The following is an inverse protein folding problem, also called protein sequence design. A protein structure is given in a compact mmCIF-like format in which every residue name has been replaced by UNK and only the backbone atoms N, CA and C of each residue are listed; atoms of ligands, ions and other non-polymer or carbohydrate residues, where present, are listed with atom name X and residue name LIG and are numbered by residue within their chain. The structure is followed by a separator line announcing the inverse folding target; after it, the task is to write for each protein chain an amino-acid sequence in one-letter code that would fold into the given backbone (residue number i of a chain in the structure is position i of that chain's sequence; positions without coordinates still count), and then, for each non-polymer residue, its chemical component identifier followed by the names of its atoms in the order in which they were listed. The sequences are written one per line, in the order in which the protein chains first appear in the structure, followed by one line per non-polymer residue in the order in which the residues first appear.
data_IF_652589789162
#
_entry.id   IF_652589789162
#
_cell.length_a   1.000
_cell.length_b   1.000
_cell.length_c   1.000
_cell.angle_alpha   90.00
_cell.angle_beta   90.00
_cell.angle_gamma   90.00
#
_symmetry.space_group_name_H-M   'P 1'
#
loop_
_entity.id
_entity.type
_entity.pdbx_description
1 polymer ?
#
# COMPACT_ATOMS: atom_id res chain seq x y z
N UNK A 1 -35.61 4.42 -32.35
CA UNK A 1 -36.38 5.12 -31.36
C UNK A 1 -37.20 4.18 -30.24
N UNK A 2 -38.18 2.77 -30.70
CA UNK A 2 -38.30 2.29 -29.76
C UNK A 2 -37.01 1.16 -28.77
N UNK A 3 -36.11 0.84 -29.24
CA UNK A 3 -35.31 0.06 -28.25
C UNK A 3 -34.12 1.25 -27.71
N UNK A 4 -33.97 2.47 -27.68
CA UNK A 4 -33.44 3.56 -26.95
C UNK A 4 -34.32 3.78 -25.92
N UNK A 5 -35.43 4.12 -26.17
CA UNK A 5 -36.99 4.02 -25.11
C UNK A 5 -37.38 2.80 -24.25
N UNK A 6 -36.84 1.69 -24.92
CA UNK A 6 -36.86 0.42 -23.90
C UNK A 6 -35.47 0.04 -22.67
N UNK A 7 -34.73 0.91 -23.48
CA UNK A 7 -33.71 0.98 -22.64
C UNK A 7 -32.96 1.94 -21.59
N UNK A 8 -33.86 3.06 -22.06
CA UNK A 8 -34.41 3.83 -20.70
C UNK A 8 -34.98 3.67 -19.40
N UNK A 9 -36.31 2.81 -20.31
CA UNK A 9 -36.86 2.26 -19.15
C UNK A 9 -36.19 1.34 -18.50
N UNK A 10 -35.98 0.19 -18.82
CA UNK A 10 -34.75 -0.35 -18.34
C UNK A 10 -33.97 0.30 -17.24
N UNK A 11 -33.31 0.96 -17.26
CA UNK A 11 -32.25 1.65 -16.96
C UNK A 11 -32.92 2.50 -15.23
N UNK A 12 -34.74 3.04 -15.84
CA UNK A 12 -35.14 3.71 -15.01
C UNK A 12 -35.52 2.81 -13.68
N UNK A 13 -36.42 1.61 -14.36
CA UNK A 13 -36.92 0.30 -13.81
C UNK A 13 -35.38 0.02 -12.10
N UNK A 14 -34.29 -0.15 -13.31
CA UNK A 14 -33.32 -0.48 -12.19
C UNK A 14 -33.35 0.87 -10.99
N UNK A 15 -32.89 1.49 -11.02
CA UNK A 15 -32.85 2.79 -10.46
C UNK A 15 -34.44 2.69 -8.92
N UNK A 16 -35.33 1.80 -9.44
CA UNK A 16 -36.26 1.87 -8.54
C UNK A 16 -36.43 0.57 -8.17
N UNK A 17 -36.12 -0.37 -8.79
CA UNK A 17 -36.25 -1.67 -8.01
C UNK A 17 -34.71 -2.46 -7.24
N UNK A 18 -33.75 -2.09 -7.57
CA UNK A 18 -32.49 -2.07 -7.36
C UNK A 18 -31.24 -1.04 -7.64
N UNK A 19 -31.57 -0.55 -6.51
CA UNK A 19 -30.63 1.06 -6.36
C UNK A 19 -29.18 1.49 -6.18
N UNK A 20 -28.93 -0.24 -5.70
CA UNK A 20 -27.33 -0.36 -5.60
C UNK A 20 -26.96 -1.02 -6.48
N UNK A 21 -27.45 -2.13 -7.52
CA UNK A 21 -27.03 -2.28 -8.65
C UNK A 21 -27.06 -1.12 -9.56
N UNK A 22 -27.88 -0.41 -9.61
CA UNK A 22 -27.89 1.04 -10.31
C UNK A 22 -27.11 1.60 -10.01
N UNK A 23 -26.36 2.07 -8.93
CA UNK A 23 -25.24 2.95 -8.45
C UNK A 23 -23.88 2.18 -9.01
N UNK A 24 -24.04 1.16 -9.17
CA UNK A 24 -22.70 -0.20 -9.47
C UNK A 24 -22.48 0.19 -10.69
N UNK A 25 -23.17 -0.12 -11.45
CA UNK A 25 -23.62 -0.03 -13.25
C UNK A 25 -22.86 1.71 -13.26
N UNK A 26 -23.64 2.47 -12.87
CA UNK A 26 -23.28 3.61 -13.09
C UNK A 26 -21.72 3.95 -12.63
N UNK A 27 -21.30 3.69 -11.73
CA UNK A 27 -20.25 3.85 -11.21
C UNK A 27 -18.81 3.27 -12.16
N UNK A 28 -19.64 2.28 -12.59
CA UNK A 28 -18.61 1.11 -13.52
C UNK A 28 -18.50 2.14 -14.83
N UNK A 29 -19.69 2.32 -15.65
CA UNK A 29 -19.30 3.22 -16.66
C UNK A 29 -18.37 4.34 -16.61
N UNK A 30 -18.50 5.25 -15.61
CA UNK A 30 -18.09 6.26 -14.98
C UNK A 30 -16.72 6.08 -15.43
N UNK A 31 -16.25 4.98 -14.47
CA UNK A 31 -14.74 4.26 -14.32
C UNK A 31 -14.34 3.90 -15.75
N UNK A 32 -15.02 3.19 -16.68
CA UNK A 32 -14.40 2.57 -17.75
C UNK A 32 -14.09 4.38 -19.04
N UNK A 33 -15.23 5.31 -18.26
CA UNK A 33 -15.13 6.35 -19.10
C UNK A 33 -13.79 6.96 -19.46
N UNK A 34 -13.40 7.59 -17.53
CA UNK A 34 -12.34 8.00 -17.38
C UNK A 34 -11.13 7.20 -17.95
N UNK A 35 -11.02 5.83 -18.14
CA UNK A 35 -10.09 4.98 -18.48
C UNK A 35 -9.68 5.53 -19.86
N UNK A 36 -10.82 5.44 -20.76
CA UNK A 36 -10.98 5.69 -22.08
C UNK A 36 -9.99 7.00 -22.45
N UNK A 37 -10.35 8.01 -21.47
CA UNK A 37 -10.55 9.58 -21.65
C UNK A 37 -8.57 9.86 -21.52
N UNK A 38 -8.16 9.30 -20.19
CA UNK A 38 -6.84 9.57 -19.32
C UNK A 38 -6.34 8.68 -19.79
N UNK A 39 -5.85 7.23 -20.08
CA UNK A 39 -5.29 6.40 -20.20
C UNK A 39 -4.17 6.40 -21.39
N UNK A 40 -4.71 7.23 -22.66
CA UNK A 40 -3.66 7.42 -23.47
C UNK A 40 -2.89 8.68 -23.62
N UNK A 41 -3.61 9.54 -22.17
CA UNK A 41 -2.41 10.80 -21.56
C UNK A 41 -1.73 10.24 -20.83
N UNK A 42 -1.92 9.21 -19.82
CA UNK A 42 -1.18 8.71 -18.59
C UNK A 42 -0.21 7.70 -19.31
N UNK A 43 -0.16 6.82 -20.38
CA UNK A 43 0.65 5.90 -20.78
C UNK A 43 1.74 6.47 -21.90
N UNK A 44 1.58 8.31 -22.14
CA UNK A 44 2.23 9.10 -22.90
C UNK A 44 3.45 10.14 -22.11
N UNK A 45 2.94 10.41 -21.05
CA UNK A 45 3.81 11.28 -19.98
C UNK A 45 4.73 9.87 -19.09
N UNK A 46 4.49 8.59 -18.87
CA UNK A 46 5.26 7.69 -18.21
C UNK A 46 6.16 6.67 -19.24
N UNK A 47 5.77 6.87 -20.41
CA UNK A 47 6.91 6.11 -21.25
C UNK A 47 7.14 4.72 -21.00
N UNK A 48 5.87 3.97 -20.81
CA UNK A 48 5.77 2.42 -20.61
C UNK A 48 5.33 1.93 -19.36
N UNK A 49 4.69 2.87 -18.38
CA UNK A 49 4.09 2.53 -17.29
C UNK A 49 2.51 1.82 -17.24
N UNK A 50 2.27 0.80 -16.84
CA UNK A 50 1.15 0.68 -16.60
C UNK A 50 -0.15 1.68 -16.37
N UNK A 51 -0.79 2.57 -17.08
CA UNK A 51 -1.47 3.14 -16.97
C UNK A 51 -2.83 2.46 -16.45
N UNK A 52 -3.40 1.59 -16.29
CA UNK A 52 -4.26 0.94 -15.55
C UNK A 52 -3.95 0.65 -14.05
N UNK A 53 -2.94 0.05 -13.75
CA UNK A 53 -2.34 0.25 -12.31
C UNK A 53 -2.06 1.69 -11.43
N UNK A 54 -2.35 3.08 -12.16
CA UNK A 54 -1.81 4.40 -11.82
C UNK A 54 -3.16 4.97 -11.88
N UNK A 55 -4.46 4.58 -12.51
CA UNK A 55 -5.81 4.74 -12.37
C UNK A 55 -6.41 4.06 -11.05
N UNK A 56 -5.41 3.22 -11.01
CA UNK A 56 -6.52 2.60 -9.55
C UNK A 56 -7.66 1.90 -9.64
N UNK A 57 -8.09 1.34 -10.84
CA UNK A 57 -9.52 0.89 -11.06
C UNK A 57 -10.05 0.05 -10.51
N UNK A 58 -9.14 -0.76 -9.62
CA UNK A 58 -9.14 -2.06 -8.90
C UNK A 58 -9.62 -1.70 -7.39
N UNK A 59 -9.69 -0.24 -6.60
CA UNK A 59 -10.09 -0.07 -5.78
C UNK A 59 -10.97 -0.72 -4.68
N UNK A 60 -12.24 -1.54 -5.36
CA UNK A 60 -13.42 -2.48 -4.65
C UNK A 60 -12.42 -3.80 -4.51
N UNK A 61 -11.28 -4.37 -4.80
CA UNK A 61 -10.68 -5.24 -4.86
C UNK A 61 -10.19 -5.31 -3.45
N UNK A 62 -10.19 -6.77 -2.54
CA UNK A 62 -9.34 -6.68 -1.72
C UNK A 62 -7.65 -6.48 -1.77
N UNK A 63 -7.01 -5.93 -0.98
CA UNK A 63 -5.68 -5.77 -0.69
C UNK A 63 -5.20 -6.75 -1.18
N UNK A 64 -3.90 -7.08 -1.73
CA UNK A 64 -3.36 -8.05 -2.27
C UNK A 64 -2.79 -8.70 -1.22
N UNK A 65 -2.40 -9.96 -0.58
CA UNK A 65 -1.54 -10.29 0.01
C UNK A 65 0.04 -10.34 0.03
N UNK A 66 0.25 -10.98 -1.17
CA UNK A 66 1.24 -10.57 -2.02
C UNK A 66 2.50 -9.26 -1.89
N UNK A 67 3.69 -9.65 -1.57
CA UNK A 67 4.22 -8.47 -1.38
C UNK A 67 4.60 -7.66 -3.06
N UNK A 68 4.70 -8.17 -3.57
CA UNK A 68 4.67 -7.75 -5.11
C UNK A 68 3.94 -6.98 -5.33
N UNK A 69 2.74 -7.64 -5.28
CA UNK A 69 1.49 -6.44 -5.35
C UNK A 69 0.91 -5.54 -5.11
N UNK A 70 1.42 -5.57 -3.35
CA UNK A 70 1.29 -4.50 -2.30
C UNK A 70 2.34 -3.25 -2.69
N UNK A 71 3.83 -4.20 -3.13
CA UNK A 71 4.59 -3.32 -4.03
C UNK A 71 4.31 -2.44 -4.95
N UNK A 72 3.95 -2.75 -6.08
CA UNK A 72 3.49 -2.02 -7.27
C UNK A 72 2.38 -0.85 -6.81
N UNK A 73 1.39 -1.39 -6.06
CA UNK A 73 0.20 -0.93 -5.51
C UNK A 73 1.14 0.51 -5.08
N UNK A 74 1.54 0.42 -3.74
CA UNK A 74 2.28 1.53 -3.07
C UNK A 74 2.82 2.31 -4.39
N UNK A 75 3.51 1.87 -5.46
CA UNK A 75 4.17 2.44 -6.25
C UNK A 75 3.32 3.67 -6.69
N UNK A 76 2.50 2.85 -7.89
CA UNK A 76 1.48 3.36 -8.62
C UNK A 76 0.90 4.12 -7.64
N UNK A 77 0.05 3.94 -6.47
CA UNK A 77 -0.61 4.66 -5.79
C UNK A 77 -0.13 6.08 -5.34
N UNK A 78 1.37 6.36 -5.66
CA UNK A 78 2.08 7.41 -5.21
C UNK A 78 1.88 8.29 -6.76
N UNK A 79 2.13 7.72 -7.43
CA UNK A 79 1.91 8.34 -9.31
C UNK A 79 0.65 8.68 -9.69
N UNK A 80 -0.30 8.09 -8.85
CA UNK A 80 -1.78 8.52 -8.65
C UNK A 80 -2.08 9.44 -7.81
N UNK A 81 -1.35 9.90 -7.10
CA UNK A 81 -1.43 10.62 -5.81
C UNK A 81 -1.49 12.56 -6.67
N UNK A 82 0.33 12.26 -7.47
CA UNK A 82 0.44 13.43 -8.17
C UNK A 82 -0.29 13.93 -9.19
N UNK A 83 -0.92 12.74 -9.92
CA UNK A 83 -1.68 12.81 -11.26
C UNK A 83 -2.78 13.55 -10.70
N UNK A 84 -3.41 12.90 -9.53
CA UNK A 84 -4.65 13.29 -9.01
C UNK A 84 -4.87 14.73 -8.44
N UNK A 85 -3.54 15.03 -7.96
CA UNK A 85 -3.29 16.37 -6.91
C UNK A 85 -3.52 17.32 -7.98
N UNK A 86 -2.33 17.34 -9.10
CA UNK A 86 -2.30 18.56 -10.17
C UNK A 86 -3.75 18.47 -10.73
N UNK A 87 -4.13 17.33 -11.47
CA UNK A 87 -5.88 17.33 -11.38
C UNK A 87 -6.91 17.90 -11.13
N UNK A 88 -6.83 17.52 -9.56
CA UNK A 88 -7.59 18.75 -9.17
C UNK A 88 -7.46 20.05 -8.96
N UNK A 89 -6.18 20.47 -8.78
CA UNK A 89 -5.81 21.90 -9.00
C UNK A 89 -5.93 22.51 -10.31
N UNK A 90 -5.57 21.87 -11.43
CA UNK A 90 -6.70 22.56 -12.87
C UNK A 90 -7.88 22.17 -12.87
N UNK A 91 -8.52 21.56 -12.46
CA UNK A 91 -9.98 21.38 -12.29
C UNK A 91 -10.56 22.55 -11.28
N UNK A 92 -10.06 22.70 -10.36
CA UNK A 92 -10.71 23.79 -9.66
C UNK A 92 -10.64 25.34 -10.45
N UNK A 93 -9.09 25.19 -10.52
CA UNK A 93 -9.06 26.78 -10.76
C UNK A 93 -10.29 26.98 -12.74
N UNK A 94 -10.52 25.47 -13.09
CA UNK A 94 -11.26 25.70 -14.37
C UNK A 94 -12.75 26.29 -13.65
N UNK A 95 -13.24 25.09 -13.03
CA UNK A 95 -14.19 25.63 -11.95
C UNK A 95 -14.55 26.90 -11.33
N UNK A 96 -13.57 27.14 -10.96
CA UNK A 96 -13.75 28.84 -10.31
C UNK A 96 -13.76 30.00 -11.63
N UNK A 97 -12.88 29.38 -12.64
CA UNK A 97 -12.75 30.70 -14.09
C UNK A 97 -14.71 30.36 -14.57
N UNK A 98 -14.89 29.17 -14.95
CA UNK A 98 -16.64 28.78 -15.41
C UNK A 98 -17.41 29.50 -13.99
N UNK A 99 -17.53 29.59 -12.84
CA UNK A 99 -18.12 30.13 -12.28
C UNK A 99 -18.33 31.47 -12.09
N UNK A 100 -17.07 32.02 -12.17
CA UNK A 100 -16.83 33.26 -12.41
C UNK A 100 -17.42 34.34 -13.53
N UNK A 101 -17.28 33.37 -14.58
CA UNK A 101 -17.70 33.74 -16.00
C UNK A 101 -19.11 33.48 -16.08
N UNK A 102 -19.94 32.39 -15.26
CA UNK A 102 -21.19 32.41 -15.23
C UNK A 102 -22.25 33.43 -14.38
N UNK A 103 -21.20 33.94 -13.05
CA UNK A 103 -21.55 35.53 -12.50
C UNK A 103 -21.99 36.63 -13.05
N UNK A 104 -20.33 36.98 -13.88
CA UNK A 104 -20.56 38.01 -15.32
C UNK A 104 -21.19 37.47 -16.12
N UNK A 105 -22.45 36.87 -16.32
CA UNK A 105 -22.83 36.23 -17.57
C UNK A 105 -24.32 36.72 -17.42
N UNK A 106 -24.43 35.71 -15.65
CA UNK A 106 -25.65 36.23 -15.52
C UNK A 106 -26.30 37.55 -14.99
N UNK A 107 -25.11 38.07 -14.55
CA UNK A 107 -25.45 39.92 -13.78
C UNK A 107 -25.50 40.42 -14.66
N UNK A 108 -24.77 40.51 -16.30
CA UNK A 108 -24.62 41.08 -17.54
C UNK A 108 -25.83 40.98 -18.16
N UNK A 109 -26.64 40.24 -18.23
CA UNK A 109 -28.04 39.82 -18.56
C UNK A 109 -28.95 40.26 -18.35
N UNK A 110 -28.87 39.99 -16.58
CA UNK A 110 -29.40 40.85 -15.93
C UNK A 110 -29.99 42.07 -16.29
N UNK A 111 -28.57 42.75 -16.09
CA UNK A 111 -28.48 44.83 -16.33
C UNK A 111 -29.34 45.02 -17.94
N UNK A 112 -28.77 44.07 -18.33
CA UNK A 112 -29.17 44.97 -20.19
C UNK A 112 -30.33 44.59 -19.92
N UNK A 113 -31.54 43.76 -19.57
CA UNK A 113 -32.86 43.41 -19.49
C UNK A 113 -33.88 44.31 -18.60
N UNK A 114 -32.62 44.79 -17.45
CA UNK A 114 -33.31 46.03 -16.12
C UNK A 114 -33.38 47.40 -16.98
N UNK A 115 -32.62 47.38 -18.18
CA UNK A 115 -32.32 49.16 -18.70
C UNK A 115 -33.05 48.87 -19.93
N UNK A 116 -33.08 48.11 -21.07
CA UNK A 116 -33.47 47.91 -22.29
C UNK A 116 -35.15 47.47 -22.45
N UNK A 117 -36.20 48.03 -21.79
CA UNK A 117 -37.75 47.78 -22.30
C UNK A 117 -38.05 47.59 -23.42
N UNK A 118 -38.78 46.61 -23.54
CA UNK A 118 -40.02 45.92 -24.36
C UNK A 118 -39.67 46.70 -25.78
N UNK A 119 -39.06 46.60 -26.81
CA UNK A 119 -39.44 46.32 -27.84
C UNK A 119 -39.65 44.77 -28.30
N UNK A 120 -40.39 44.69 -29.60
CA UNK A 120 -40.49 42.97 -30.20
C UNK A 120 -39.14 42.37 -30.15
N UNK A 121 -37.90 42.95 -31.24
CA UNK A 121 -36.40 42.76 -31.70
C UNK A 121 -35.79 42.46 -29.93
N UNK A 122 -35.88 43.24 -29.10
CA UNK A 122 -35.64 42.76 -27.85
C UNK A 122 -35.96 41.64 -27.51
N UNK A 123 -37.27 40.98 -27.55
CA UNK A 123 -38.12 40.29 -26.94
C UNK A 123 -38.15 39.04 -27.63
N UNK A 124 -37.08 39.18 -28.74
CA UNK A 124 -36.76 37.87 -29.31
C UNK A 124 -35.09 37.75 -29.85
N UNK A 125 -34.78 38.67 -29.89
CA UNK A 125 -33.33 38.31 -29.45
C UNK A 125 -32.93 38.01 -27.89
N UNK A 126 -33.81 38.03 -26.92
CA UNK A 126 -33.40 37.62 -25.46
C UNK A 126 -33.47 36.11 -25.06
N UNK A 127 -34.82 35.97 -26.09
CA UNK A 127 -35.45 34.82 -26.09
C UNK A 127 -34.77 33.60 -26.79
N UNK A 128 -34.10 34.05 -28.25
CA UNK A 128 -33.01 33.64 -28.33
C UNK A 128 -31.71 32.97 -27.77
N UNK A 129 -31.14 33.80 -27.25
CA UNK A 129 -29.70 34.61 -26.20
C UNK A 129 -29.98 33.67 -24.96
N UNK A 130 -31.32 33.32 -24.38
CA UNK A 130 -31.62 32.59 -23.41
C UNK A 130 -31.52 31.09 -23.73
N UNK A 131 -31.98 30.84 -24.85
CA UNK A 131 -32.13 29.37 -25.45
C UNK A 131 -30.34 28.71 -25.55
N UNK A 132 -29.77 29.70 -26.18
CA UNK A 132 -28.26 29.73 -26.79
C UNK A 132 -27.79 29.48 -25.41
N UNK A 133 -27.88 30.41 -24.09
CA UNK A 133 -27.20 29.83 -22.44
C UNK A 133 -27.79 28.84 -22.35
N UNK A 134 -28.79 28.26 -22.03
CA UNK A 134 -29.88 27.58 -21.71
C UNK A 134 -29.30 25.82 -22.10
N UNK A 135 -28.73 25.91 -23.75
CA UNK A 135 -28.13 24.58 -23.94
C UNK A 135 -27.11 24.55 -23.87
N UNK A 136 -26.44 25.65 -23.54
CA UNK A 136 -24.35 26.08 -22.90
C UNK A 136 -24.87 24.98 -21.13
N UNK A 137 -25.56 25.66 -20.45
CA UNK A 137 -25.94 25.60 -19.16
C UNK A 137 -25.77 23.65 -19.08
N UNK A 138 -26.75 23.45 -19.74
CA UNK A 138 -27.51 21.76 -19.98
C UNK A 138 -26.14 21.00 -20.37
N UNK A 139 -25.20 21.63 -21.81
CA UNK A 139 -23.77 20.90 -22.32
C UNK A 139 -22.69 20.83 -20.95
N UNK A 140 -22.60 22.08 -20.24
CA UNK A 140 -21.84 21.72 -18.64
C UNK A 140 -22.31 20.83 -17.88
N UNK A 141 -23.33 20.77 -17.79
CA UNK A 141 -24.09 19.75 -17.01
C UNK A 141 -23.91 18.23 -17.27
N UNK A 142 -24.33 17.90 -18.86
CA UNK A 142 -24.05 16.36 -19.08
C UNK A 142 -22.93 16.30 -19.22
N UNK A 143 -21.91 17.39 -19.57
CA UNK A 143 -20.48 17.10 -19.31
C UNK A 143 -20.06 16.35 -17.77
N UNK A 144 -20.24 17.19 -17.28
CA UNK A 144 -20.15 17.07 -15.62
C UNK A 144 -20.63 15.86 -15.06
N UNK A 145 -21.71 15.19 -15.54
CA UNK A 145 -22.34 13.67 -15.22
C UNK A 145 -20.81 12.60 -15.70
N UNK A 146 -20.01 12.78 -16.53
CA UNK A 146 -19.03 12.50 -16.91
C UNK A 146 -19.28 10.93 -17.19
N UNK A 147 -20.42 10.91 -18.09
CA UNK A 147 -20.60 9.41 -18.55
C UNK A 147 -20.35 8.68 -19.59
N UNK A 148 -18.95 9.82 -20.31
CA UNK A 148 -19.16 9.60 -22.15
C UNK A 148 -17.50 9.86 -21.54
N UNK A 149 -16.68 9.02 -22.46
CA UNK A 149 -15.13 9.58 -22.72
C UNK A 149 -14.97 11.27 -23.08
N UNK A 150 -15.71 11.36 -23.98
CA UNK A 150 -15.87 12.62 -24.53
C UNK A 150 -15.81 13.90 -23.38
N UNK A 151 -17.22 13.65 -22.40
CA UNK A 151 -17.45 14.56 -21.45
C UNK A 151 -15.66 14.86 -20.60
N UNK A 152 -15.09 13.46 -20.41
CA UNK A 152 -14.02 13.70 -19.25
C UNK A 152 -12.84 14.59 -20.49
N UNK A 153 -12.80 13.78 -21.46
CA UNK A 153 -11.78 14.90 -22.18
C UNK A 153 -12.16 16.20 -22.32
N UNK A 154 -13.35 16.70 -22.37
CA UNK A 154 -13.43 17.88 -22.63
C UNK A 154 -13.61 19.14 -20.92
N UNK A 155 -13.64 18.13 -20.43
CA UNK A 155 -13.39 18.61 -18.57
C UNK A 155 -12.05 18.84 -18.33
N UNK A 156 -11.14 17.80 -18.70
CA UNK A 156 -9.47 17.14 -18.33
C UNK A 156 -9.15 18.52 -18.86
N UNK A 157 -8.28 19.19 -18.62
CA UNK A 157 -7.48 20.39 -18.82
C UNK A 157 -6.46 19.58 -20.09
N UNK A 158 -5.98 20.25 -20.88
CA UNK A 158 -4.65 19.74 -21.75
C UNK A 158 -3.75 19.56 -21.11
N UNK A 159 -2.95 19.09 -21.51
CA UNK A 159 -1.41 19.24 -21.04
C UNK A 159 -0.89 17.90 -19.76
N UNK A 160 0.59 17.43 -19.70
CA UNK A 160 1.08 16.67 -18.53
C UNK A 160 0.37 16.49 -17.69
N UNK A 161 -0.50 14.95 -17.21
CA UNK A 161 -0.64 15.41 -15.79
C UNK A 161 0.22 14.21 -14.83
N UNK A 162 1.42 13.90 -15.25
CA UNK A 162 2.74 13.91 -15.07
C UNK A 162 4.11 14.56 -15.38
N UNK A 163 4.58 15.45 -14.32
CA UNK A 163 6.02 15.67 -14.89
C UNK A 163 7.09 15.26 -14.70
N UNK A 164 8.32 15.35 -14.95
CA UNK A 164 9.49 14.77 -14.86
C UNK A 164 10.05 14.81 -13.77
N UNK A 165 10.01 16.06 -13.05
CA UNK A 165 10.28 16.13 -11.87
C UNK A 165 9.56 15.16 -10.63
N UNK A 166 8.08 15.00 -10.68
CA UNK A 166 7.25 13.89 -10.15
C UNK A 166 7.33 12.70 -10.20
N UNK A 167 7.86 12.47 -11.87
CA UNK A 167 8.59 10.68 -12.52
C UNK A 167 9.34 10.50 -11.65
N UNK A 168 10.19 11.59 -11.12
CA UNK A 168 12.05 11.52 -10.58
C UNK A 168 11.32 11.02 -9.19
N UNK A 169 10.46 12.18 -8.36
CA UNK A 169 9.98 11.54 -7.01
C UNK A 169 9.83 10.27 -6.87
N UNK A 170 8.64 10.13 -7.82
CA UNK A 170 8.44 8.35 -7.61
C UNK A 170 9.11 7.40 -7.82
N UNK A 171 10.14 7.72 -9.12
CA UNK A 171 11.50 6.63 -9.10
C UNK A 171 11.82 6.84 -7.67
N UNK A 172 12.46 7.63 -7.05
CA UNK A 172 13.42 8.07 -5.82
C UNK A 172 12.84 7.28 -4.83
N UNK A 173 11.21 7.50 -5.00
CA UNK A 173 10.21 7.07 -3.55
C UNK A 173 10.68 5.40 -3.52
N UNK A 174 10.71 5.22 -4.96
CA UNK A 174 9.97 3.61 -5.37
C UNK A 174 11.92 2.95 -4.97
N UNK A 175 13.01 4.07 -5.02
CA UNK A 175 14.23 2.75 -4.77
C UNK A 175 14.77 3.68 -3.25
N UNK A 176 13.97 4.00 -2.41
CA UNK A 176 14.11 4.89 -0.87
C UNK A 176 13.43 3.68 -0.40
N UNK A 177 12.03 3.42 -0.40
CA UNK A 177 11.73 2.92 0.19
C UNK A 177 10.86 2.01 0.27
N UNK A 178 10.92 1.36 -1.71
CA UNK A 178 9.55 -0.24 -1.85
C UNK A 178 10.88 -1.22 -1.81
N UNK A 179 12.01 -0.87 -2.83
CA UNK A 179 12.53 -1.94 -3.43
C UNK A 179 13.98 -1.40 -2.89
N UNK A 180 14.61 -2.72 -2.36
CA UNK A 180 15.96 -3.31 -2.20
C UNK A 180 17.36 -3.19 -3.37
N UNK A 181 18.07 -2.46 -3.18
CA UNK A 181 19.16 -2.78 -4.51
C UNK A 181 19.82 -3.65 -3.91
N UNK A 182 19.86 -4.97 -4.40
CA UNK A 182 21.17 -5.92 -4.30
C UNK A 182 22.69 -5.86 -4.78
N UNK A 183 23.48 -6.86 -4.58
CA UNK A 183 24.79 -6.19 -4.61
C UNK A 183 24.63 -6.68 -5.92
N UNK A 184 25.83 -6.15 -7.59
CA UNK A 184 25.92 -7.06 -8.34
C UNK A 184 26.08 -8.18 -8.75
N UNK A 185 25.81 -9.11 -9.77
CA UNK A 185 26.14 -10.55 -9.47
C UNK A 185 25.46 -11.49 -8.53
N UNK A 186 24.49 -11.16 -7.73
CA UNK A 186 23.67 -11.69 -6.54
C UNK A 186 23.13 -13.14 -7.29
N UNK A 187 23.39 -14.55 -6.53
CA UNK A 187 22.48 -15.29 -7.15
C UNK A 187 21.02 -15.27 -7.09
N UNK A 188 19.79 -15.67 -7.90
CA UNK A 188 18.58 -15.56 -7.71
C UNK A 188 17.65 -15.64 -6.49
N UNK A 189 18.52 -16.77 -6.15
CA UNK A 189 17.68 -17.90 -4.65
C UNK A 189 17.79 -16.88 -3.53
N UNK A 190 19.20 -15.75 -3.84
CA UNK A 190 19.86 -14.07 -3.06
C UNK A 190 19.48 -13.18 -3.05
N UNK A 191 18.42 -12.91 -3.84
CA UNK A 191 17.91 -11.69 -4.58
C UNK A 191 16.38 -11.44 -3.35
N UNK A 192 17.45 -10.56 -2.79
CA UNK A 192 15.51 -9.96 -2.24
C UNK A 192 15.64 -8.72 -2.73
N UNK A 193 14.24 -8.68 -3.57
CA UNK A 193 13.63 -7.33 -4.46
C UNK A 193 13.09 -6.31 -3.18
N UNK A 194 12.52 -6.57 -2.07
CA UNK A 194 11.51 -5.99 -1.59
C UNK A 194 12.07 -4.97 -0.47
N UNK A 195 11.72 -4.35 -0.13
CA UNK A 195 11.95 -3.62 1.48
C UNK A 195 11.07 -4.21 2.30
N UNK A 196 11.61 -4.29 4.01
CA UNK A 196 10.12 -4.67 5.00
C UNK A 196 9.34 -3.57 5.39
N UNK A 197 9.21 -2.27 4.60
CA UNK A 197 8.37 -1.13 5.17
C UNK A 197 8.40 -0.84 6.12
N UNK A 198 9.40 -0.87 6.97
CA UNK A 198 9.47 -0.49 8.41
C UNK A 198 10.37 0.58 8.62
N UNK A 199 11.49 0.47 7.99
CA UNK A 199 12.40 1.85 7.19
C UNK A 199 12.36 1.84 6.08
N UNK A 200 12.88 3.45 5.37
CA UNK A 200 13.23 3.62 4.38
C UNK A 200 15.21 3.15 4.45
N UNK A 201 15.42 3.30 3.50
CA UNK A 201 17.40 3.33 2.84
C UNK A 201 17.86 4.29 3.60
N UNK A 202 17.62 5.14 4.07
CA UNK A 202 18.49 6.15 4.80
C UNK A 202 17.88 6.06 5.99
N UNK A 203 16.85 5.45 7.00
CA UNK A 203 16.60 5.18 8.21
C UNK A 203 15.46 5.72 8.62
N UNK A 204 14.88 6.19 8.52
CA UNK A 204 13.50 7.22 8.50
C UNK A 204 12.44 6.39 8.36
N UNK A 205 11.44 6.48 9.39
CA UNK A 205 9.84 5.55 9.46
C UNK A 205 9.29 5.44 7.74
N UNK A 206 8.76 4.42 7.52
CA UNK A 206 8.02 4.44 6.18
C UNK A 206 6.35 4.98 6.74
N UNK A 207 5.87 4.45 7.73
CA UNK A 207 4.75 5.12 8.34
C UNK A 207 4.51 6.85 7.78
N UNK A 208 3.82 7.13 7.25
CA UNK A 208 3.17 8.60 6.67
C UNK A 208 4.04 8.74 5.48
N UNK A 209 5.20 7.81 5.25
CA UNK A 209 5.70 7.98 3.89
C UNK A 209 4.46 7.21 3.13
N UNK A 210 4.46 5.77 3.24
CA UNK A 210 2.98 5.12 2.83
C UNK A 210 2.28 5.33 3.65
N UNK A 211 1.07 5.50 3.24
CA UNK A 211 -0.33 6.06 3.81
C UNK A 211 -1.50 4.96 3.53
N UNK A 212 -2.65 4.66 4.33
CA UNK A 212 -3.30 3.61 3.63
C UNK A 212 -4.38 3.95 2.76
N UNK A 213 -4.30 5.33 2.41
CA UNK A 213 -4.90 6.03 0.84
C UNK A 213 -4.29 5.76 0.08
N UNK A 214 -2.95 5.06 -0.25
CA UNK A 214 -2.06 4.88 -1.12
C UNK A 214 -2.59 3.81 -1.46
N UNK A 215 -2.84 2.49 -0.82
CA UNK A 215 -3.35 1.40 -1.37
C UNK A 215 -5.26 1.08 -1.31
N UNK A 216 -5.51 2.28 -0.76
CA UNK A 216 -6.85 1.85 -0.88
C UNK A 216 -7.50 2.77 -1.74
N UNK A 217 -6.88 4.09 -2.20
CA UNK A 217 -7.88 5.51 -2.81
C UNK A 217 -7.27 5.19 -3.92
N UNK A 218 -8.64 5.40 -5.32
CA UNK A 218 -7.92 5.42 -6.69
C UNK A 218 -8.15 7.54 -6.43
N UNK A 219 -7.12 8.37 -6.21
CA UNK A 219 -6.35 9.70 -5.84
C UNK A 219 -7.11 10.65 -7.39
N UNK A 220 -7.19 10.01 -8.78
CA UNK A 220 -7.39 10.49 -9.84
C UNK A 220 -8.74 10.12 -10.06
N UNK A 221 -9.73 9.04 -9.82
CA UNK A 221 -10.64 8.93 -9.87
C UNK A 221 -11.26 10.22 -8.50
N UNK A 222 -10.94 10.26 -7.77
CA UNK A 222 -11.66 11.19 -6.42
C UNK A 222 -11.37 12.41 -6.53
N UNK A 223 -10.18 13.07 -7.40
CA UNK A 223 -10.32 14.49 -8.18
C UNK A 223 -11.35 14.64 -8.56
N UNK A 224 -11.59 13.89 -9.55
CA UNK A 224 -12.82 13.55 -10.85
C UNK A 224 -13.74 14.06 -10.50
N UNK A 225 -14.04 12.92 -9.57
CA UNK A 225 -15.89 12.97 -8.71
C UNK A 225 -15.79 13.91 -8.07
N UNK A 226 -14.74 14.76 -7.33
CA UNK A 226 -15.22 15.36 -6.29
C UNK A 226 -15.11 16.72 -6.62
N UNK A 227 -14.49 17.09 -7.88
CA UNK A 227 -14.40 18.15 -8.47
C UNK A 227 -15.87 18.20 -9.75
N UNK A 228 -16.36 17.30 -10.32
CA UNK A 228 -17.33 17.60 -10.89
C UNK A 228 -18.86 17.87 -10.70
N UNK A 229 -19.12 18.11 -9.27
CA UNK A 229 -20.03 18.43 -8.24
C UNK A 229 -20.23 19.60 -8.73
N UNK A 230 -19.62 20.91 -7.86
CA UNK A 230 -19.18 22.21 -8.64
C UNK A 230 -19.26 22.70 -10.07
N UNK A 231 -18.97 21.86 -11.42
CA UNK A 231 -19.21 21.78 -12.26
C UNK A 231 -21.04 21.37 -12.54
N UNK A 232 -21.04 20.62 -12.03
CA UNK A 232 -22.53 20.61 -11.89
C UNK A 232 -23.62 21.35 -12.04
N UNK A 233 -23.31 21.99 -10.68
CA UNK A 233 -24.28 22.99 -10.06
C UNK A 233 -23.79 24.61 -11.03
N UNK A 234 -22.84 24.58 -11.23
CA UNK A 234 -22.44 25.76 -12.06
C UNK A 234 -23.38 25.46 -13.86
N UNK A 235 -23.48 24.32 -13.95
CA UNK A 235 -23.83 24.00 -15.40
C UNK A 235 -26.05 23.99 -15.25
N UNK A 236 -26.35 23.91 -14.07
CA UNK A 236 -27.71 24.39 -13.66
C UNK A 236 -28.00 25.72 -13.38
N UNK A 237 -26.82 26.26 -12.79
CA UNK A 237 -27.05 27.72 -12.61
C UNK A 237 -27.41 28.30 -13.91
N UNK A 238 -26.05 27.83 -15.06
CA UNK A 238 -26.54 28.68 -16.64
C UNK A 238 -27.67 28.32 -16.72
N UNK A 239 -27.84 26.73 -16.61
CA UNK A 239 -29.10 26.47 -17.32
C UNK A 239 -30.41 27.44 -17.09
N UNK A 240 -30.46 26.91 -15.87
CA UNK A 240 -31.56 27.59 -15.32
C UNK A 240 -31.14 29.16 -15.38
N UNK A 241 -30.28 30.06 -15.22
CA UNK A 241 -30.11 31.60 -16.10
C UNK A 241 -30.46 31.87 -17.48
N UNK A 242 -30.53 30.91 -18.88
CA UNK A 242 -30.99 30.91 -19.95
C UNK A 242 -32.31 30.32 -20.20
N UNK A 243 -32.73 29.64 -19.00
CA UNK A 243 -34.37 29.47 -19.64
C UNK A 243 -35.01 30.42 -18.92
N UNK A 244 -34.84 31.23 -17.74
CA UNK A 244 -35.29 32.36 -17.40
C UNK A 244 -35.17 33.46 -17.94
N UNK A 245 -33.81 33.63 -18.55
CA UNK A 245 -34.10 35.01 -20.20
C UNK A 245 -34.69 34.61 -21.30
N UNK A 246 -35.13 33.34 -21.54
CA UNK A 246 -36.12 32.98 -22.36
C UNK A 246 -37.66 33.36 -22.08
N UNK A 247 -38.24 33.43 -20.34
CA UNK A 247 -39.30 33.35 -19.52
C UNK A 247 -39.51 34.73 -18.74
N UNK A 248 -40.65 35.24 -19.40
CA UNK A 248 -41.02 36.74 -19.19
C UNK A 248 -41.40 37.28 -17.51
N UNK A 249 -40.98 36.19 -16.13
CA UNK A 249 -41.61 36.47 -14.96
C UNK A 249 -40.62 36.22 -14.04
N UNK A 250 -40.52 37.19 -12.78
CA UNK A 250 -39.63 35.95 -11.47
C UNK A 250 -38.75 36.26 -10.99
N UNK A 251 -38.18 35.29 -12.05
CA UNK A 251 -36.70 34.43 -11.72
C UNK A 251 -35.62 35.22 -11.69
N UNK A 252 -35.58 36.50 -12.05
CA UNK A 252 -34.51 37.45 -12.10
C UNK A 252 -33.75 37.47 -10.75
N UNK A 253 -33.79 37.35 -9.60
CA UNK A 253 -33.95 37.63 -8.19
C UNK A 253 -33.18 35.93 -8.08
N UNK A 254 -33.27 35.31 -8.53
CA UNK A 254 -32.92 33.39 -8.28
C UNK A 254 -31.67 32.99 -8.71
N UNK A 255 -31.50 33.36 -10.09
CA UNK A 255 -30.41 33.00 -10.69
C UNK A 255 -29.06 33.85 -10.11
N UNK A 256 -28.85 34.94 -10.40
CA UNK A 256 -27.97 35.44 -9.69
C UNK A 256 -27.73 34.82 -7.85
N UNK A 257 -28.16 34.58 -7.95
CA UNK A 257 -28.58 34.21 -5.95
C UNK A 257 -27.33 32.54 -6.05
N UNK A 258 -28.05 31.94 -6.70
CA UNK A 258 -27.54 30.89 -7.51
C UNK A 258 -26.22 30.28 -7.93
N UNK A 259 -25.89 31.77 -9.05
CA UNK A 259 -24.75 31.75 -9.50
C UNK A 259 -23.63 32.65 -8.32
N UNK A 260 -24.11 33.21 -7.73
CA UNK A 260 -23.15 34.18 -6.77
C UNK A 260 -22.66 32.60 -5.73
N UNK A 261 -23.70 32.38 -5.35
CA UNK A 261 -23.54 30.98 -4.53
C UNK A 261 -22.67 29.70 -4.72
N UNK A 262 -22.72 29.37 -5.81
CA UNK A 262 -21.51 28.67 -6.74
C UNK A 262 -20.18 29.80 -6.98
N UNK A 263 -20.24 30.24 -7.38
CA UNK A 263 -18.92 31.38 -7.32
C UNK A 263 -18.14 31.42 -5.85
N UNK A 264 -18.88 31.60 -5.01
CA UNK A 264 -18.57 31.51 -3.57
C UNK A 264 -17.94 30.00 -3.10
N UNK A 265 -18.61 28.81 -3.41
CA UNK A 265 -18.79 27.43 -3.33
C UNK A 265 -17.30 27.27 -3.85
N UNK A 266 -17.19 27.63 -5.14
CA UNK A 266 -15.85 27.37 -5.65
C UNK A 266 -14.90 28.17 -5.41
N UNK A 267 -15.18 29.58 -5.17
CA UNK A 267 -14.06 30.14 -4.21
C UNK A 267 -13.18 29.38 -3.23
N UNK A 268 -14.74 29.35 -2.26
CA UNK A 268 -14.20 28.28 -0.93
C UNK A 268 -13.63 27.35 -1.36
N UNK A 269 -13.84 26.39 -2.34
CA UNK A 269 -13.17 24.87 -3.11
C UNK A 269 -11.79 25.12 -3.28
N UNK A 270 -10.93 26.48 -3.67
CA UNK A 270 -9.74 26.77 -4.18
C UNK A 270 -9.29 26.94 -2.87
N UNK A 271 -10.03 27.73 -1.59
CA UNK A 271 -8.81 28.05 -0.42
C UNK A 271 -9.01 27.13 1.00
N UNK A 272 -10.14 26.81 0.84
CA UNK A 272 -10.52 26.40 2.11
C UNK A 272 -10.94 24.85 2.23
N UNK A 273 -11.88 24.43 1.43
CA UNK A 273 -11.66 22.68 0.95
C UNK A 273 -10.74 22.12 0.81
N UNK A 274 -10.75 21.22 1.83
CA UNK A 274 -9.44 20.00 1.59
C UNK A 274 -9.25 19.75 0.40
N UNK A 275 -7.41 19.60 0.31
CA UNK A 275 -7.40 18.97 -1.17
C UNK A 275 -6.93 17.89 -0.86
N UNK A 276 -6.69 16.64 -1.80
CA UNK A 276 -5.50 15.23 -1.43
C UNK A 276 -4.60 15.74 -0.86
N UNK A 277 -3.69 16.65 -1.45
CA UNK A 277 -2.41 16.86 -0.84
C UNK A 277 -2.54 16.99 0.57
N UNK A 278 -3.83 17.98 1.22
CA UNK A 278 -4.29 18.03 2.52
C UNK A 278 -4.60 16.97 3.23
N UNK A 279 -5.71 16.25 2.71
CA UNK A 279 -6.04 14.72 3.38
C UNK A 279 -4.90 13.83 3.42
N UNK A 280 -4.19 13.34 2.24
CA UNK A 280 -3.58 12.76 2.60
C UNK A 280 -2.10 13.06 3.55
N UNK A 281 -1.82 14.47 3.37
CA UNK A 281 -0.92 15.21 4.32
C UNK A 281 -1.37 14.84 6.44
N UNK A 282 -2.72 14.56 6.34
CA UNK A 282 -2.96 14.83 7.70
C UNK A 282 -3.10 13.02 8.17
N UNK A 283 -3.50 12.02 6.88
CA UNK A 283 -3.92 11.20 7.15
C UNK A 283 -1.94 10.61 7.04
N UNK A 284 -0.98 11.17 6.61
CA UNK A 284 0.31 10.85 7.17
C UNK A 284 1.05 11.02 8.54
N UNK A 285 0.70 12.16 9.07
CA UNK A 285 0.97 12.42 10.32
C UNK A 285 0.10 12.08 11.35
N UNK A 286 -0.97 11.13 11.00
CA UNK A 286 -1.68 10.34 11.83
C UNK A 286 -1.10 8.87 11.41
N UNK A 287 -0.78 8.65 10.63
CA UNK A 287 -0.26 7.01 10.47
C UNK A 287 1.02 7.45 11.41
N UNK A 288 1.90 8.66 11.35
CA UNK A 288 2.86 8.93 12.26
C UNK A 288 3.07 8.54 13.61
N UNK A 289 1.93 9.44 14.44
CA UNK A 289 1.38 9.59 15.38
C UNK A 289 0.74 8.41 16.12
N UNK A 290 0.61 7.13 14.99
CA UNK A 290 0.16 6.18 15.95
C UNK A 290 1.04 4.65 15.65
N UNK A 291 1.73 5.04 15.09
CA UNK A 291 3.29 4.25 14.64
C UNK A 291 4.50 3.93 16.54
N UNK A 292 4.72 2.61 16.44
CA UNK A 292 5.58 2.72 17.49
C UNK A 292 7.42 3.19 17.17
N UNK A 293 7.28 2.81 15.81
CA UNK A 293 8.45 2.81 15.12
C UNK A 293 9.18 4.39 14.65
N UNK A 294 8.28 5.63 14.95
CA UNK A 294 9.01 6.99 14.87
C UNK A 294 9.95 7.04 16.46
N UNK A 295 8.91 6.42 17.59
CA UNK A 295 9.80 6.53 18.74
C UNK A 295 10.55 5.69 18.92
N UNK A 296 10.65 4.47 18.56
CA UNK A 296 11.93 3.31 18.22
C UNK A 296 13.44 4.15 17.71
N UNK A 297 12.87 4.61 16.52
CA UNK A 297 13.74 5.38 15.37
C UNK A 297 14.44 6.42 16.34
N UNK A 298 13.48 7.48 17.22
CA UNK A 298 14.33 8.42 17.93
C UNK A 298 14.93 7.85 19.16
N UNK A 299 14.70 6.68 19.56
CA UNK A 299 15.38 6.35 21.33
C UNK A 299 16.53 5.55 20.26
N UNK A 300 16.43 4.97 19.59
CA UNK A 300 17.74 4.13 19.22
C UNK A 300 18.54 4.56 18.19
N UNK A 301 18.25 5.46 17.45
CA UNK A 301 19.43 6.39 16.23
C UNK A 301 18.83 5.77 15.04
N UNK A 302 18.41 6.77 14.13
CA UNK A 302 18.74 6.53 12.85
C UNK A 302 19.57 5.78 11.94
N UNK A 303 20.90 6.17 12.59
CA UNK A 303 21.98 5.03 11.79
C UNK A 303 22.01 3.25 11.98
N UNK A 304 21.61 2.99 12.89
CA UNK A 304 20.84 1.28 13.73
C UNK A 304 20.23 1.22 12.64
N UNK A 305 18.92 1.85 11.94
CA UNK A 305 18.15 1.29 11.20
C UNK A 305 18.91 1.39 9.50
N UNK A 306 19.42 2.50 9.34
CA UNK A 306 20.26 2.08 7.85
C UNK A 306 21.40 1.35 7.85
N UNK A 307 21.82 0.50 8.57
CA UNK A 307 22.82 -0.15 8.78
C UNK A 307 22.08 -1.69 8.53
N UNK A 308 20.66 -1.51 9.10
CA UNK A 308 20.36 -3.11 8.96
C UNK A 308 20.52 -3.47 7.20
N UNK A 309 20.49 -2.18 6.01
CA UNK A 309 20.56 -2.99 4.70
C UNK A 309 22.16 -3.00 4.66
N UNK A 310 22.76 -2.65 5.14
CA UNK A 310 24.44 -2.90 4.70
C UNK A 310 24.49 -4.37 5.43
N UNK A 311 23.77 -4.65 7.15
CA UNK A 311 24.41 -6.06 7.34
C UNK A 311 23.50 -7.14 6.23
N UNK A 312 22.56 -6.74 5.92
CA UNK A 312 22.09 -7.81 4.82
C UNK A 312 22.88 -7.65 3.57
N UNK A 313 23.44 -7.04 3.61
CA UNK A 313 24.38 -6.69 1.95
C UNK A 313 25.29 -7.45 2.29
N UNK A 314 26.13 -7.03 3.45
CA UNK A 314 27.53 -8.31 3.92
C UNK A 314 27.10 -9.53 4.05
N UNK A 315 25.48 -9.83 4.77
CA UNK A 315 25.56 -11.20 4.72
C UNK A 315 25.18 -12.21 3.26
N UNK A 316 24.68 -11.38 2.55
CA UNK A 316 24.51 -11.75 0.98
C UNK A 316 26.36 -12.33 0.49
N UNK A 317 26.87 -10.95 0.14
CA UNK A 317 28.83 -11.19 0.43
C UNK A 317 29.02 -12.84 0.79
N UNK A 318 29.00 -12.93 2.44
CA UNK A 318 29.25 -14.02 2.93
C UNK A 318 28.83 -15.35 1.99
N UNK A 319 27.72 -15.28 2.18
CA UNK A 319 26.08 -16.51 1.50
C UNK A 319 27.19 -16.47 -0.37
N UNK A 320 27.30 -15.61 -0.78
CA UNK A 320 27.96 -15.70 -1.95
C UNK A 320 29.44 -16.28 -2.20
N UNK A 321 30.05 -16.00 -0.99
CA UNK A 321 31.85 -16.71 -0.60
C UNK A 321 31.83 -18.01 0.14
N UNK A 322 30.30 -18.58 0.40
CA UNK A 322 30.46 -19.16 1.22
C UNK A 322 30.24 -21.04 0.80
N UNK A 323 31.26 -21.84 0.97
CA UNK A 323 31.50 -22.87 -0.07
C UNK A 323 30.86 -23.89 0.53
N UNK A 324 30.69 -24.30 1.47
CA UNK A 324 30.30 -25.01 2.71
C UNK A 324 28.70 -25.29 2.09
N UNK A 325 28.33 -27.00 2.47
CA UNK A 325 26.87 -27.15 2.13
C UNK A 325 26.00 -26.42 2.85
N UNK A 326 24.84 -26.38 2.21
CA UNK A 326 23.64 -25.70 3.04
C UNK A 326 22.94 -26.79 3.60
N UNK A 327 22.16 -26.20 5.20
CA UNK A 327 21.72 -27.04 5.66
C UNK A 327 20.33 -26.37 5.76
N UNK A 328 19.43 -27.06 4.71
CA UNK A 328 18.04 -26.45 4.95
C UNK A 328 16.78 -26.96 6.57
N UNK A 329 16.49 -25.99 6.81
CA UNK A 329 15.80 -25.72 8.53
C UNK A 329 14.44 -25.48 7.63
N UNK A 330 14.01 -25.22 6.28
CA UNK A 330 12.61 -24.69 5.70
C UNK A 330 12.01 -24.23 5.00
N UNK A 331 11.10 -23.65 4.85
CA UNK A 331 10.69 -22.62 3.68
C UNK A 331 10.15 -21.72 4.29
N UNK A 332 10.21 -20.44 3.95
CA UNK A 332 9.90 -18.90 3.89
C UNK A 332 8.26 -18.87 3.58
N UNK A 333 6.96 -19.03 4.91
CA UNK A 333 5.72 -18.66 4.92
C UNK A 333 5.48 -17.25 4.28
N UNK A 334 6.09 -16.11 4.44
CA UNK A 334 6.33 -14.91 3.90
C UNK A 334 5.40 -14.08 5.53
N UNK A 335 4.81 -14.79 6.55
CA UNK A 335 4.26 -14.14 7.93
C UNK A 335 5.19 -13.14 8.37
N UNK A 336 6.21 -13.11 8.55
CA UNK A 336 6.89 -12.19 9.10
C UNK A 336 7.56 -10.98 8.24
N UNK A 337 7.19 -11.61 7.04
CA UNK A 337 7.63 -10.36 6.03
C UNK A 337 6.58 -9.45 5.74
N UNK A 338 4.98 -9.81 5.77
CA UNK A 338 4.13 -9.53 6.15
C UNK A 338 4.09 -8.59 7.58
N UNK A 339 4.75 -9.01 8.77
CA UNK A 339 5.00 -8.64 9.79
C UNK A 339 5.94 -7.24 9.69
N UNK A 340 6.69 -6.98 8.72
CA UNK A 340 7.74 -6.06 8.31
C UNK A 340 8.59 -6.41 9.55
N UNK A 341 9.05 -7.67 9.43
CA UNK A 341 10.23 -7.86 9.93
C UNK A 341 11.53 -7.83 9.45
N UNK A 342 12.45 -6.83 9.79
CA UNK A 342 13.76 -6.34 8.47
C UNK A 342 14.48 -7.89 8.50
N UNK A 343 14.53 -8.83 9.19
CA UNK A 343 15.62 -10.07 9.23
C UNK A 343 14.88 -11.48 7.92
N UNK A 344 13.34 -11.13 7.92
CA UNK A 344 12.69 -12.67 7.23
C UNK A 344 13.33 -12.08 5.93
N UNK A 345 13.20 -13.68 5.53
CA UNK A 345 13.07 -13.70 3.89
C UNK A 345 12.49 -12.61 3.65
N UNK A 346 12.64 -12.31 1.99
CA UNK A 346 11.77 -11.14 1.39
C UNK A 346 10.43 -11.51 0.53
N UNK A 347 10.54 -12.65 0.18
CA UNK A 347 9.23 -13.84 -0.66
C UNK A 347 8.99 -15.18 0.12
N UNK A 348 8.20 -15.36 0.40
CA UNK A 348 7.48 -16.99 0.31
C UNK A 348 7.85 -17.86 -0.57
N UNK A 349 8.56 -18.99 -0.16
CA UNK A 349 8.99 -20.13 -0.97
C UNK A 349 10.69 -20.26 -1.06
N UNK A 350 11.00 -19.30 -0.17
CA UNK A 350 12.44 -19.11 -0.79
C UNK A 350 12.66 -20.13 0.91
N UNK A 351 13.71 -20.94 0.57
CA UNK A 351 15.04 -21.87 1.01
C UNK A 351 15.57 -20.95 2.40
N UNK A 352 15.04 -21.19 3.83
CA UNK A 352 15.75 -20.85 4.79
C UNK A 352 16.41 -21.57 5.34
N UNK A 353 17.70 -21.39 5.81
CA UNK A 353 18.34 -22.33 6.07
C UNK A 353 19.88 -21.50 6.54
N UNK A 354 21.10 -22.79 6.95
CA UNK A 354 22.43 -21.80 7.53
C UNK A 354 23.40 -23.03 6.65
N UNK A 355 24.87 -22.02 6.05
CA UNK A 355 25.50 -22.93 5.72
C UNK A 355 26.00 -23.52 7.13
N UNK A 356 26.89 -24.80 6.71
CA UNK A 356 27.60 -25.31 7.42
C UNK A 356 28.72 -24.70 7.94
N UNK A 357 28.96 -23.58 7.70
CA UNK A 357 30.25 -22.74 8.04
C UNK A 357 29.77 -21.57 9.33
N UNK A 358 28.41 -21.51 8.75
CA UNK A 358 27.54 -20.74 10.11
C UNK A 358 27.16 -21.32 11.48
N UNK A 359 26.56 -22.66 11.02
CA UNK A 359 25.99 -23.95 12.09
C UNK A 359 27.06 -24.08 12.84
N UNK A 360 28.30 -24.19 12.70
CA UNK A 360 29.64 -24.14 13.32
C UNK A 360 29.72 -23.02 14.63
N UNK A 361 29.58 -22.16 14.44
CA UNK A 361 28.95 -21.45 15.72
C UNK A 361 27.59 -21.86 16.42
N UNK A 362 26.40 -21.44 16.46
CA UNK A 362 25.34 -22.09 17.31
C UNK A 362 23.95 -22.05 16.16
N UNK A 363 23.37 -23.08 16.99
CA UNK A 363 22.26 -23.17 16.61
C UNK A 363 21.26 -23.01 18.06
N UNK A 364 20.31 -22.42 18.40
CA UNK A 364 19.41 -22.47 19.37
C UNK A 364 18.10 -22.97 19.02
N UNK A 365 17.36 -23.80 19.64
CA UNK A 365 16.04 -24.96 18.96
C UNK A 365 15.53 -24.10 20.13
N UNK A 366 14.44 -23.37 20.73
CA UNK A 366 13.53 -23.75 21.55
C UNK A 366 12.11 -23.67 20.87
N UNK A 367 10.90 -24.51 22.21
CA UNK A 367 9.74 -25.13 22.45
C UNK A 367 9.12 -25.40 23.14
N UNK A 368 7.79 -25.66 23.47
CA UNK A 368 7.40 -26.72 24.20
C UNK A 368 7.65 -27.86 24.10
N UNK A 369 7.24 -29.43 25.44
CA UNK A 369 7.44 -30.23 25.06
C UNK A 369 6.06 -30.35 23.98
N UNK A 370 6.91 -31.79 22.77
CA UNK A 370 5.39 -31.78 21.97
C UNK A 370 5.54 -30.84 20.56
N UNK A 371 6.15 -29.73 20.49
CA UNK A 371 5.97 -28.88 19.46
C UNK A 371 7.07 -29.34 17.97
N UNK A 372 7.56 -30.10 18.62
CA UNK A 372 8.36 -31.06 17.06
C UNK A 372 9.67 -30.75 17.09
N UNK A 373 10.19 -29.89 17.91
CA UNK A 373 11.55 -29.73 17.98
C UNK A 373 12.68 -30.62 17.71
N UNK A 374 12.68 -32.16 18.01
CA UNK A 374 13.61 -32.94 17.71
C UNK A 374 13.22 -33.41 16.29
N UNK A 375 11.78 -33.94 16.07
CA UNK A 375 11.51 -33.97 14.99
C UNK A 375 11.56 -33.38 13.67
N UNK A 376 11.40 -32.06 13.78
CA UNK A 376 11.58 -31.13 12.73
C UNK A 376 12.50 -30.44 12.71
N UNK A 377 13.38 -30.36 13.43
CA UNK A 377 14.46 -29.26 13.14
C UNK A 377 15.87 -30.17 13.80
N UNK A 378 15.94 -31.03 14.89
CA UNK A 378 17.33 -31.83 14.97
C UNK A 378 17.49 -32.91 14.41
N UNK A 379 16.38 -33.53 14.03
CA UNK A 379 16.37 -34.57 13.04
C UNK A 379 17.11 -34.97 11.59
N UNK A 380 16.16 -33.25 10.68
CA UNK A 380 16.44 -33.23 9.45
C UNK A 380 17.75 -32.62 9.27
N UNK A 381 18.30 -31.67 10.90
CA UNK A 381 19.82 -31.25 10.41
C UNK A 381 21.17 -32.22 10.82
N UNK A 382 20.52 -33.33 11.70
CA UNK A 382 21.45 -34.12 11.75
C UNK A 382 21.88 -35.12 10.35
N UNK A 383 20.48 -35.58 9.59
CA UNK A 383 20.73 -35.92 8.53
C UNK A 383 21.51 -35.58 7.34
N UNK A 384 21.44 -34.06 7.53
CA UNK A 384 21.77 -33.22 6.32
C UNK A 384 23.58 -32.88 6.42
N UNK A 385 24.11 -32.92 7.94
CA UNK A 385 25.12 -32.41 8.33
C UNK A 385 25.66 -33.94 7.79
N UNK A 386 25.27 -35.29 8.23
CA UNK A 386 26.24 -36.31 7.73
C UNK A 386 26.16 -36.71 6.29
N UNK A 387 24.95 -36.12 5.64
CA UNK A 387 25.63 -36.26 4.40
C UNK A 387 25.71 -35.21 3.53
N UNK A 388 26.67 -34.11 4.40
CA UNK A 388 27.43 -33.38 3.59
C UNK A 388 29.27 -33.37 4.00
N UNK A 389 29.03 -34.37 4.90
CA UNK A 389 30.18 -35.36 5.80
C UNK A 389 30.83 -33.82 6.65
N UNK A 390 30.00 -33.47 6.93
CA UNK A 390 30.62 -31.88 8.02
C UNK A 390 31.44 -32.16 9.06
N UNK A 391 30.97 -32.98 9.39
CA UNK A 391 32.08 -33.79 10.88
C UNK A 391 31.85 -34.58 11.76
N UNK A 392 32.20 -34.53 12.82
CA UNK A 392 32.21 -35.49 13.75
C UNK A 392 30.20 -35.32 14.17
N UNK A 393 29.82 -35.81 15.10
CA UNK A 393 28.64 -35.28 15.86
C UNK A 393 28.83 -35.66 17.46
N UNK A 394 28.43 -35.02 18.45
CA UNK A 394 28.25 -35.21 19.90
C UNK A 394 26.94 -35.02 19.72
N UNK A 395 26.17 -36.27 20.48
CA UNK A 395 24.44 -35.74 20.73
C UNK A 395 24.35 -36.44 22.27
N UNK A 396 23.80 -35.09 22.94
CA UNK A 396 23.27 -35.73 24.39
C UNK A 396 22.37 -35.46 24.12
N UNK A 397 21.08 -36.55 24.51
CA UNK A 397 19.83 -36.69 24.33
C UNK A 397 19.42 -37.58 26.01
N UNK A 398 18.82 -36.37 27.11
CA UNK A 398 18.37 -37.30 27.71
C UNK A 398 17.60 -38.55 28.17
N UNK A 399 16.82 -38.70 26.90
CA UNK A 399 15.99 -39.87 26.80
C UNK A 399 16.67 -41.05 25.95
N UNK A 400 17.70 -40.76 25.63
CA UNK A 400 18.71 -41.60 24.74
C UNK A 400 17.63 -42.50 23.38
N UNK A 401 16.80 -41.33 22.65
CA UNK A 401 16.19 -42.20 21.51
C UNK A 401 16.65 -41.68 20.47
N UNK A 402 17.43 -40.61 20.36
CA UNK A 402 18.35 -40.00 19.16
C UNK A 402 19.50 -40.57 19.20
N UNK A 403 19.77 -41.43 20.00
CA UNK A 403 21.47 -42.06 19.46
C UNK A 403 21.22 -43.21 19.29
N UNK A 404 20.22 -43.87 19.43
CA UNK A 404 19.69 -45.42 19.28
C UNK A 404 19.15 -45.31 17.49
N UNK A 405 18.54 -43.87 17.03
CA UNK A 405 18.31 -43.98 15.57
C UNK A 405 19.73 -43.10 14.80
N UNK A 406 20.30 -42.84 15.59
CA UNK A 406 21.53 -42.76 14.70
C UNK A 406 23.01 -44.07 14.74
N UNK A 407 22.50 -44.93 15.71
CA UNK A 407 23.67 -45.56 15.77
C UNK A 407 24.13 -46.23 14.44
N UNK A 408 23.15 -46.69 13.49
CA UNK A 408 23.25 -47.07 12.54
C UNK A 408 23.76 -46.52 10.98
N UNK A 409 24.24 -44.98 11.41
CA UNK A 409 24.95 -44.52 10.42
C UNK A 409 26.32 -44.81 10.21
N UNK A 410 27.33 -44.81 9.49
CA UNK A 410 28.96 -44.98 9.13
C UNK A 410 29.10 -43.40 9.92
N UNK A 411 30.29 -44.03 10.75
CA UNK A 411 31.37 -43.18 11.66
C UNK A 411 31.01 -42.74 12.97
N UNK A 412 29.59 -43.21 12.86
CA UNK A 412 28.78 -43.42 14.72
C UNK A 412 29.12 -44.58 15.34
N UNK A 413 30.04 -43.81 16.65
CA UNK A 413 29.99 -44.70 18.11
C UNK A 413 29.41 -44.29 18.70
N UNK A 414 28.16 -45.49 18.74
CA UNK A 414 27.06 -45.16 20.03
C UNK A 414 28.12 -45.84 21.54
N UNK A 415 28.40 -44.81 22.15
CA UNK A 415 29.09 -45.46 23.71
C UNK A 415 27.65 -44.80 24.77
N UNK A 416 27.20 -45.82 25.33
CA UNK A 416 26.26 -45.99 26.19
C UNK A 416 26.85 -45.24 27.37
N UNK A 417 26.68 -44.26 27.99
CA UNK A 417 27.38 -43.78 29.37
C UNK A 417 26.44 -44.56 30.24
N UNK A 418 26.60 -46.02 30.13
CA UNK A 418 26.18 -46.28 31.06
C UNK A 418 26.73 -45.75 32.64
N UNK A 419 26.11 -45.73 33.49
CA UNK A 419 27.25 -45.30 34.89
C UNK A 419 28.03 -46.34 35.88
N UNK A 420 27.65 -47.42 35.32
CA UNK A 420 28.46 -48.74 36.11
C UNK A 420 29.37 -49.75 34.69
N UNK A 421 30.72 -49.49 35.63
CA UNK A 421 31.87 -50.03 35.22
C UNK A 421 32.21 -49.86 33.66
N UNK A 422 33.43 -48.53 33.47
CA UNK A 422 34.94 -49.09 32.36
C UNK A 422 35.94 -48.23 32.60
N UNK A 423 36.96 -48.80 32.99
CA UNK A 423 38.46 -48.39 33.11
C UNK A 423 38.80 -47.45 32.00
N UNK A 424 39.65 -46.49 32.09
CA UNK A 424 39.66 -45.52 30.82
C UNK A 424 41.02 -46.07 29.82
N UNK A 425 40.65 -46.25 28.89
CA UNK A 425 41.03 -46.64 27.28
C UNK A 425 41.64 -44.87 27.23
N UNK A 426 42.76 -44.99 26.72
CA UNK A 426 43.06 -43.74 25.90
C UNK A 426 42.52 -43.21 24.97
N UNK A 427 42.12 -41.55 24.80
CA UNK A 427 41.98 -41.05 23.89
C UNK A 427 42.74 -40.34 22.79
N UNK A 428 43.08 -41.19 21.71
CA UNK A 428 43.79 -40.73 20.49
C UNK A 428 43.65 -38.97 20.15
N UNK A 429 44.62 -38.03 20.14
CA UNK A 429 44.29 -36.46 19.72
C UNK A 429 44.10 -36.55 18.75
N UNK A 430 43.10 -36.51 17.41
CA UNK A 430 43.39 -35.80 16.63
C UNK A 430 41.69 -35.66 16.16
N UNK A 431 40.80 -34.79 17.03
CA UNK A 431 39.92 -34.09 16.77
C UNK A 431 39.47 -32.78 16.19
N UNK A 432 38.89 -32.63 14.85
CA UNK A 432 38.84 -30.69 14.33
C UNK A 432 37.47 -30.86 14.93
N UNK A 433 37.16 -30.19 15.72
CA UNK A 433 35.78 -29.36 16.65
C UNK A 433 34.94 -29.99 16.35
N UNK A 434 34.17 -30.57 17.45
CA UNK A 434 32.78 -31.58 17.61
C UNK A 434 31.54 -30.58 17.89
N UNK A 435 30.62 -30.44 17.51
CA UNK A 435 29.24 -29.54 17.72
C UNK A 435 28.68 -30.33 18.50
N UNK A 436 27.99 -29.58 19.33
CA UNK A 436 27.22 -29.83 20.71
C UNK A 436 25.67 -29.99 20.49
N UNK A 437 24.97 -30.50 20.48
CA UNK A 437 23.61 -30.82 20.34
C UNK A 437 22.99 -31.10 22.01
N UNK A 438 22.00 -30.38 22.46
CA UNK A 438 21.77 -30.68 24.06
C UNK A 438 20.34 -30.58 23.57
N UNK A 439 19.96 -31.18 23.78
CA UNK A 439 18.20 -31.35 24.68
C UNK A 439 17.54 -30.98 25.83
N UNK A 440 17.71 -30.13 26.29
CA UNK A 440 17.29 -30.55 27.75
C UNK A 440 15.71 -29.53 27.65
N UNK A 441 14.86 -30.92 28.50
CA UNK A 441 13.59 -30.53 29.37
C UNK A 441 13.34 -30.42 30.51
N UNK A 442 12.89 -29.36 30.70
CA UNK A 442 12.59 -28.65 31.80
C UNK A 442 11.11 -29.55 32.52
N UNK A 443 11.64 -29.62 33.98
CA UNK A 443 10.64 -29.94 35.30
C UNK A 443 9.97 -29.36 34.96
N UNK A 444 8.46 -29.74 35.61
CA UNK A 444 6.96 -29.64 35.04
C UNK A 444 6.43 -28.48 36.41
N UNK A 445 7.62 -28.14 37.45
CA UNK A 445 7.23 -27.78 38.49
C UNK A 445 7.74 -25.85 38.48
N UNK A 446 8.74 -25.61 37.58
CA UNK A 446 9.50 -24.67 37.61
C UNK A 446 8.24 -23.57 36.49
N UNK A 447 7.84 -24.03 36.06
CA UNK A 447 6.79 -23.62 34.57
C UNK A 447 4.90 -23.07 35.36
N UNK A 448 4.85 -23.63 36.51
CA UNK A 448 3.27 -23.08 36.85
C UNK A 448 3.54 -22.36 37.95
N UNK A 449 4.67 -21.29 38.55
CA UNK A 449 4.42 -20.22 38.78
C UNK A 449 4.87 -18.91 38.10
N UNK A 450 5.64 -19.31 36.80
CA UNK A 450 5.91 -18.02 36.14
C UNK A 450 4.57 -18.04 35.14
N UNK A 451 4.00 -18.75 34.54
CA UNK A 451 2.57 -19.00 34.11
C UNK A 451 1.73 -18.20 35.05
N UNK A 452 1.39 -18.50 36.11
CA UNK A 452 0.17 -17.79 37.02
C UNK A 452 0.90 -16.00 36.96
N UNK A 453 1.50 -15.57 36.83
CA UNK A 453 1.98 -14.12 36.65
C UNK A 453 1.54 -13.84 35.49
N UNK A 454 2.02 -14.27 34.33
CA UNK A 454 1.23 -13.68 33.00
C UNK A 454 0.33 -13.89 32.29
N UNK A 455 -1.00 -14.53 33.14
CA UNK A 455 -2.01 -14.73 32.71
C UNK A 455 -3.20 -14.12 33.79
N UNK A 456 -2.21 -12.19 34.04
CA UNK A 456 -2.95 -11.75 34.56
C UNK A 456 -3.69 -10.26 33.86
N UNK A 457 -3.12 -9.88 32.86
CA UNK A 457 -2.97 -8.35 32.38
C UNK A 457 -2.92 -8.12 30.61
N UNK A 458 -3.95 -7.94 30.15
CA UNK A 458 -3.94 -7.73 28.87
C UNK A 458 -3.71 -6.01 28.82
N UNK A 459 -2.79 -5.67 28.87
CA UNK A 459 -1.59 -4.44 28.55
C UNK A 459 -0.62 -4.10 27.91
N UNK A 460 0.20 -3.27 27.51
CA UNK A 460 1.11 -3.48 26.66
C UNK A 460 2.72 -3.15 27.61
N UNK A 461 2.52 -2.69 28.54
CA UNK A 461 2.92 -2.31 29.92
C UNK A 461 4.45 -3.40 30.71
N UNK A 462 2.95 -4.24 30.52
CA UNK A 462 4.37 -5.59 31.32
C UNK A 462 5.64 -6.39 30.59
N UNK A 463 5.20 -5.78 29.16
CA UNK A 463 6.44 -6.49 28.87
C UNK A 463 7.77 -5.64 29.18
N UNK A 464 8.38 -4.42 29.28
CA UNK A 464 8.62 -4.10 30.05
C UNK A 464 9.69 -4.19 31.20
N UNK A 465 8.74 -4.52 32.46
CA UNK A 465 8.74 -5.48 33.66
C UNK A 465 9.76 -6.50 33.63
N UNK A 466 9.30 -7.36 32.40
CA UNK A 466 9.83 -8.75 32.59
C UNK A 466 11.65 -8.72 32.26
N UNK A 467 11.52 -7.53 31.45
CA UNK A 467 13.06 -8.01 30.99
C UNK A 467 14.11 -7.07 32.09
N UNK A 468 13.47 -6.50 32.71
CA UNK A 468 14.50 -5.96 34.13
C UNK A 468 15.01 -6.94 34.76
N UNK A 469 14.59 -8.30 34.85
CA UNK A 469 14.91 -9.34 35.90
C UNK A 469 15.32 -10.54 35.47
N UNK A 470 15.32 -10.48 33.83
CA UNK A 470 16.83 -11.10 33.53
C UNK A 470 18.01 -10.84 33.18
N UNK A 471 18.21 -9.57 33.83
CA UNK A 471 19.72 -9.26 33.91
C UNK A 471 20.82 -8.81 34.98
N UNK A 472 19.36 -9.36 36.00
CA UNK A 472 20.40 -9.37 37.09
C UNK A 472 20.78 -11.20 38.08
N UNK A 473 20.35 -12.00 37.06
CA UNK A 473 20.62 -13.50 37.74
C UNK A 473 21.49 -14.24 36.46
#
# INVERSE_FOLDING_TARGET
MVTQFRNYMENLLLWVTDPEAAKRAWRERRTQAIRIALGPQLSADTRGWPADQILHDDVIEALPSDRASLTRRAFYGRAAFHSGARLQKRLRARNFALSVGSLFLVSATAYLMGRNGSSLAWQWGSIAAGLCIALVGGYVLLCSLGLTPRAWRLMVPAGPLLTEDEIQDVKEFGARVLLRVTPPRTPADLVGSYRSWTYDRDGNPVDGQIVPDDLSVSYLRKALVDESMPMAVAGIAILLAGLFVASDSLSWFIAPVAAGGAAVWSFLAIFDLSSIAKTRAAAAREALAVSAYPKLIEQEGKSKFADFDRALNEQIERAMSEKSSFINLGTATDLFAERRDPYSPAQAGMPFGLSVGDLSTHMLVLGQTGTGKTAAVIRPVVWQWQEAKAGGLLVLDGKGQLPKELAGLPATRSSALNRRTSTPSRISSRMKSPILFSSYSAPRKVMRETFRAASGSNSPVSYCAARRKFLRS
#
